data_IF_365157341671
#
_entry.id   IF_365157341671
#
_cell.length_a   1.000
_cell.length_b   1.000
_cell.length_c   1.000
_cell.angle_alpha   90.00
_cell.angle_beta   90.00
_cell.angle_gamma   90.00
#
_symmetry.space_group_name_H-M   'P 1'
#
loop_
_entity.id
_entity.type
_entity.pdbx_description
1 polymer ?
#
# COMPACT_ATOMS: atom_id res chain seq x y z
N UNK A 1 -9.92 -6.01 9.08
CA UNK A 1 -9.48 -7.36 8.11
C UNK A 1 -7.46 -7.35 9.35
N UNK A 2 -7.85 -8.53 9.98
CA UNK A 2 -6.30 -8.55 10.55
C UNK A 2 -5.48 -9.05 9.61
N UNK A 3 -4.47 -8.26 9.71
CA UNK A 3 -3.22 -9.04 9.11
C UNK A 3 -2.64 -8.37 7.65
N UNK A 4 -3.80 -7.61 6.92
CA UNK A 4 -3.50 -7.03 5.71
C UNK A 4 -2.75 -5.73 6.14
N UNK A 5 -1.08 -5.65 5.72
CA UNK A 5 -0.03 -4.86 6.16
C UNK A 5 0.85 -4.02 4.81
N UNK A 6 0.36 -5.04 3.85
CA UNK A 6 0.93 -4.45 2.39
C UNK A 6 0.64 -3.40 1.29
N UNK A 7 1.20 -2.80 0.89
CA UNK A 7 0.43 -1.04 0.24
C UNK A 7 -0.59 -1.78 -0.57
N UNK A 8 0.39 -2.86 -1.64
CA UNK A 8 -0.88 -3.24 -2.33
C UNK A 8 -1.58 -4.35 -2.20
N UNK A 9 -1.43 -5.01 -0.84
CA UNK A 9 -2.89 -5.69 -0.58
C UNK A 9 -3.97 -4.62 -0.15
N UNK A 10 -3.61 -3.23 0.49
CA UNK A 10 -5.10 -2.13 0.31
C UNK A 10 -5.66 -1.98 -0.77
N UNK A 11 -4.95 -2.43 -2.13
CA UNK A 11 -5.96 -2.34 -3.41
C UNK A 11 -6.65 -3.31 -4.14
N UNK A 12 -6.47 -4.66 -2.84
CA UNK A 12 -7.80 -5.63 -3.15
C UNK A 12 -8.68 -5.48 -2.19
N UNK A 13 -8.45 -4.77 -0.97
CA UNK A 13 -9.39 -4.69 0.67
C UNK A 13 -10.35 -3.40 0.08
N UNK A 14 -10.16 -2.63 -0.41
CA UNK A 14 -10.54 -0.89 -0.48
C UNK A 14 -11.67 -1.08 -1.31
N UNK A 15 -11.34 -1.58 -2.56
CA UNK A 15 -12.71 -1.33 -3.28
C UNK A 15 -14.29 -2.49 -2.86
N UNK A 16 -13.60 -3.27 -1.65
CA UNK A 16 -14.32 -4.36 -1.25
C UNK A 16 -15.17 -3.97 0.39
N UNK A 17 -15.18 -2.58 0.41
CA UNK A 17 -15.53 -1.64 1.25
C UNK A 17 -15.02 -1.64 2.71
N UNK A 18 -14.37 -2.33 2.77
CA UNK A 18 -12.72 -2.44 4.19
C UNK A 18 -12.82 -1.08 4.71
N UNK A 19 -13.17 -0.99 6.15
CA UNK A 19 -13.09 0.18 6.55
C UNK A 19 -11.77 0.09 7.71
N UNK A 20 -11.59 -1.06 8.09
CA UNK A 20 -10.33 -1.00 8.97
C UNK A 20 -9.11 -1.88 9.12
N UNK A 21 -8.27 -1.76 9.13
CA UNK A 21 -6.54 -2.59 8.87
C UNK A 21 -5.83 -2.56 9.86
N UNK A 22 -5.94 -3.35 10.83
CA UNK A 22 -5.38 -3.27 11.81
C UNK A 22 -3.69 -3.99 11.09
N UNK A 23 -2.37 -3.65 11.27
CA UNK A 23 -1.49 -4.43 10.89
C UNK A 23 -0.18 -4.43 11.39
N UNK A 24 0.47 -5.05 11.90
CA UNK A 24 1.87 -5.11 12.57
C UNK A 24 2.98 -5.42 11.64
N UNK A 25 2.33 -5.19 10.38
CA UNK A 25 3.17 -6.00 9.29
C UNK A 25 4.27 -5.11 8.56
N UNK A 26 3.88 -3.43 8.56
CA UNK A 26 4.98 -2.59 8.67
C UNK A 26 6.52 -2.80 9.22
N UNK A 27 6.20 -2.83 10.67
CA UNK A 27 7.27 -3.18 11.55
C UNK A 27 8.22 -4.30 11.37
N UNK A 28 6.71 -5.31 11.47
CA UNK A 28 7.53 -6.85 10.78
C UNK A 28 8.60 -6.57 9.75
N UNK A 29 8.39 -6.00 8.39
CA UNK A 29 9.05 -5.95 7.44
C UNK A 29 10.69 -5.09 7.92
N UNK A 30 10.21 -3.78 9.08
CA UNK A 30 11.45 -3.14 8.98
C UNK A 30 12.37 -4.66 9.41
N UNK A 31 11.94 -5.37 11.09
CA UNK A 31 12.74 -6.05 11.37
C UNK A 31 13.26 -6.58 10.51
N UNK A 32 12.71 -7.42 9.36
CA UNK A 32 13.04 -7.98 8.01
C UNK A 32 14.36 -7.44 7.13
N UNK A 33 14.49 -5.97 6.97
CA UNK A 33 15.53 -5.45 6.35
C UNK A 33 14.15 -4.78 4.88
N UNK A 34 12.85 -4.84 4.98
CA UNK A 34 12.27 -4.83 4.19
C UNK A 34 11.75 -3.34 4.33
N UNK A 35 11.60 -2.33 3.47
CA UNK A 35 10.78 -1.17 2.86
C UNK A 35 9.63 -1.25 2.13
N UNK A 36 8.27 -0.45 2.19
CA UNK A 36 7.34 -0.46 1.33
C UNK A 36 7.55 0.82 0.62
N UNK A 37 7.57 0.47 -0.83
CA UNK A 37 7.34 1.87 -1.87
C UNK A 37 5.87 1.51 -2.51
N UNK A 38 5.03 2.84 -2.55
CA UNK A 38 3.85 3.23 -3.05
C UNK A 38 4.12 2.59 -4.29
N UNK A 39 2.74 1.93 -4.17
CA UNK A 39 2.04 1.26 -5.77
C UNK A 39 3.01 0.12 -6.24
N UNK A 40 4.26 0.06 -5.57
CA UNK A 40 5.06 -0.76 -6.30
C UNK A 40 5.74 -2.13 -5.05
N UNK A 41 5.00 -2.37 -4.74
CA UNK A 41 5.13 -3.56 -3.34
C UNK A 41 6.29 -3.37 -2.47
N UNK A 42 7.45 -4.08 -1.95
CA UNK A 42 8.32 -4.31 -0.90
C UNK A 42 9.61 -4.23 -1.65
N UNK A 43 10.57 -3.55 -1.12
CA UNK A 43 12.03 -3.64 -1.30
C UNK A 43 12.93 -4.62 -0.12
N UNK A 44 13.83 -5.13 -0.55
CA UNK A 44 14.82 -5.27 0.70
C UNK A 44 15.80 -4.48 0.62
N UNK A 45 15.99 -3.25 1.46
CA UNK A 45 16.96 -2.80 1.76
C UNK A 45 18.41 -2.50 2.17
N UNK A 46 18.07 -3.49 3.39
CA UNK A 46 18.94 -4.06 4.24
C UNK A 46 19.16 -5.80 4.49
N UNK A 47 20.13 -6.45 4.53
CA UNK A 47 20.36 -7.76 4.24
C UNK A 47 20.79 -8.39 5.81
N UNK A 48 19.28 -8.46 6.65
CA UNK A 48 18.90 -9.18 8.19
C UNK A 48 18.73 -9.96 8.16
N UNK A 49 19.59 -11.01 7.55
CA UNK A 49 19.69 -12.92 7.81
C UNK A 49 18.88 -13.23 6.48
N UNK A 50 18.18 -14.38 6.00
CA UNK A 50 18.44 -15.14 5.33
C UNK A 50 17.19 -14.46 4.10
N UNK A 51 16.23 -13.76 4.26
CA UNK A 51 15.25 -13.02 3.77
C UNK A 51 15.66 -12.58 2.34
N UNK A 52 14.74 -13.09 1.44
CA UNK A 52 14.81 -12.96 -0.36
C UNK A 52 13.91 -12.13 -0.31
N UNK A 53 14.54 -11.18 -1.55
CA UNK A 53 13.50 -10.22 -2.11
C UNK A 53 14.31 -9.01 -2.82
N UNK A 54 13.23 -8.43 -3.87
CA UNK A 54 14.06 -7.63 -4.88
C UNK A 54 14.74 -6.01 -3.97
N UNK A 55 16.07 -5.73 -4.67
CA UNK A 55 16.41 -4.73 -4.10
C UNK A 55 15.42 -3.60 -4.74
N UNK A 56 15.76 -2.17 -4.59
CA UNK A 56 14.85 -1.11 -5.84
C UNK A 56 15.87 -0.90 -6.53
N UNK A 57 15.25 -1.30 -7.47
CA UNK A 57 15.79 -0.36 -8.59
C UNK A 57 16.18 1.09 -8.72
N UNK A 58 17.15 1.89 -9.73
CA UNK A 58 17.38 3.11 -9.85
C UNK A 58 16.60 4.25 -9.63
N UNK A 59 15.16 3.42 -10.24
CA UNK A 59 14.12 4.63 -10.42
C UNK A 59 13.73 4.50 -9.16
N UNK A 60 13.59 3.34 -8.37
CA UNK A 60 13.12 3.39 -7.06
C UNK A 60 13.99 4.06 -6.18
N UNK A 61 14.96 4.10 -5.96
CA UNK A 61 16.08 4.67 -5.52
C UNK A 61 15.82 6.44 -5.63
N UNK A 62 15.99 6.92 -6.24
CA UNK A 62 15.10 8.32 -7.14
C UNK A 62 13.88 8.52 -6.10
N UNK A 63 13.03 7.92 -6.27
CA UNK A 63 11.71 7.97 -5.57
C UNK A 63 11.83 8.54 -4.06
N UNK A 64 12.62 6.91 -3.54
CA UNK A 64 12.83 7.13 -2.15
C UNK A 64 14.15 8.37 -1.69
N UNK A 65 14.64 9.06 -2.47
CA UNK A 65 15.20 9.99 -1.74
C UNK A 65 14.65 10.90 -1.87
N UNK A 66 13.15 11.16 -2.57
CA UNK A 66 12.49 12.54 -2.24
C UNK A 66 11.03 11.90 -1.35
N UNK A 67 11.36 10.87 -1.01
CA UNK A 67 10.52 10.64 0.67
C UNK A 67 10.26 11.60 1.34
N UNK A 68 9.27 12.17 1.92
CA UNK A 68 9.19 12.99 2.74
C UNK A 68 8.33 12.49 4.48
N UNK A 69 9.17 11.56 4.63
CA UNK A 69 8.82 10.65 6.00
C UNK A 69 9.91 11.28 6.89
N UNK A 70 9.40 11.35 8.25
CA UNK A 70 10.65 11.71 8.88
C UNK A 70 11.78 11.04 8.83
N UNK A 71 11.83 9.62 9.00
CA UNK A 71 13.09 8.97 8.64
C UNK A 71 13.49 9.10 7.35
N UNK A 72 13.73 9.61 6.56
CA UNK A 72 14.00 9.85 5.06
C UNK A 72 14.53 10.85 5.08
N UNK A 73 13.98 12.11 5.84
CA UNK A 73 13.96 13.68 5.87
C UNK A 73 15.69 13.68 6.75
N UNK A 74 15.28 12.68 8.13
CA UNK A 74 16.67 12.86 8.51
C UNK A 74 17.81 12.27 8.74
N UNK A 75 17.29 10.88 7.84
CA UNK A 75 18.89 10.18 7.53
C UNK A 75 19.37 9.73 6.47
N UNK A 76 17.98 10.12 5.58
CA UNK A 76 18.19 9.55 4.11
C UNK A 76 18.04 8.15 4.14
N UNK A 77 18.82 7.71 2.39
CA UNK A 77 18.33 6.32 1.69
C UNK A 77 19.37 5.55 2.96
N UNK A 78 20.39 6.13 4.00
CA UNK A 78 21.10 5.15 4.44
C UNK A 78 21.17 5.10 5.85
N UNK A 79 19.60 5.91 6.26
CA UNK A 79 19.37 5.64 7.31
C UNK A 79 18.87 4.34 6.95
N UNK A 80 17.92 4.21 6.20
CA UNK A 80 16.84 2.98 6.17
C UNK A 80 18.06 1.29 5.47
N UNK A 81 19.13 1.55 5.15
CA UNK A 81 20.18 0.84 5.26
C UNK A 81 21.31 0.41 5.99
N UNK A 82 20.97 1.34 7.64
CA UNK A 82 21.32 0.90 9.01
C UNK A 82 20.97 -0.34 9.17
N UNK A 83 21.83 -0.96 10.26
CA UNK A 83 21.93 -2.19 11.05
C UNK A 83 21.07 -1.88 12.36
N UNK A 84 20.74 -2.72 13.36
CA UNK A 84 20.57 -2.80 14.29
C UNK A 84 19.16 -1.86 14.77
N UNK A 85 18.89 -1.11 15.81
CA UNK A 85 17.65 -0.62 16.31
C UNK A 85 17.48 0.96 15.24
N UNK A 86 18.76 1.94 14.81
CA UNK A 86 18.50 2.71 14.30
C UNK A 86 17.58 2.62 12.91
N UNK A 87 18.29 1.25 12.39
CA UNK A 87 17.94 1.00 11.08
C UNK A 87 16.54 0.38 11.31
N UNK A 88 16.56 -0.51 12.02
CA UNK A 88 14.88 -0.62 12.22
C UNK A 88 14.11 0.23 12.71
N UNK A 89 14.24 1.35 13.56
CA UNK A 89 12.90 2.24 13.47
C UNK A 89 13.01 3.30 12.26
N UNK A 90 13.99 3.83 11.58
CA UNK A 90 13.97 4.04 10.19
C UNK A 90 13.24 3.77 9.53
N UNK A 91 13.06 2.33 8.61
CA UNK A 91 12.34 1.69 8.08
C UNK A 91 10.63 1.31 8.62
N UNK A 92 10.84 1.20 9.72
CA UNK A 92 9.53 1.25 10.42
C UNK A 92 8.62 2.43 10.38
N UNK A 93 9.05 3.45 10.42
CA UNK A 93 8.89 5.13 10.04
C UNK A 93 8.51 4.77 8.98
N UNK A 94 9.26 4.72 8.36
CA UNK A 94 8.94 4.66 6.80
C UNK A 94 7.71 3.98 6.20
N UNK A 95 7.75 2.76 6.34
CA UNK A 95 6.98 1.66 6.33
C UNK A 95 5.48 2.47 6.58
N UNK A 96 5.35 2.65 7.56
CA UNK A 96 4.47 3.06 8.31
C UNK A 96 3.54 4.19 7.74
N UNK A 97 4.73 5.76 7.24
CA UNK A 97 4.45 6.03 6.27
C UNK A 97 3.77 6.51 4.91
N UNK A 98 4.26 5.12 4.31
CA UNK A 98 3.85 5.00 3.00
C UNK A 98 2.37 4.13 2.92
N UNK A 99 2.03 3.40 4.13
CA UNK A 99 0.93 2.74 4.06
C UNK A 99 -0.26 3.18 4.49
N UNK A 100 0.46 4.95 5.28
CA UNK A 100 -1.17 5.99 5.38
C UNK A 100 -0.77 7.07 4.18
N UNK A 101 0.15 6.94 3.20
CA UNK A 101 0.02 7.70 2.09
C UNK A 101 -1.41 7.20 1.37
N UNK A 102 -0.36 5.55 1.18
CA UNK A 102 -1.68 4.71 0.36
C UNK A 102 -2.66 4.64 0.92
N UNK A 103 -3.29 4.40 2.28
CA UNK A 103 -4.37 5.12 2.61
C UNK A 103 -5.36 6.17 1.89
N UNK A 104 -4.65 6.93 1.76
CA UNK A 104 -5.02 8.48 1.73
C UNK A 104 -5.54 8.62 0.44
N UNK A 105 -4.27 7.70 -0.24
CA UNK A 105 -4.75 7.78 -1.77
C UNK A 105 -5.98 7.05 -2.30
N UNK A 106 -5.93 5.84 -1.78
CA UNK A 106 -7.39 4.94 -2.05
C UNK A 106 -8.47 5.65 -1.78
N UNK A 107 -8.73 6.35 0.07
CA UNK A 107 -10.14 6.73 0.31
C UNK A 107 -9.94 7.96 -0.84
N UNK A 108 -9.10 9.13 -1.20
CA UNK A 108 -9.41 9.98 -2.38
C UNK A 108 -10.20 9.32 -3.56
N UNK A 109 -9.79 8.45 -4.21
CA UNK A 109 -10.14 8.14 -5.39
C UNK A 109 -11.24 7.35 -5.10
N UNK A 110 -11.38 6.46 -4.35
CA UNK A 110 -12.58 5.93 -4.14
C UNK A 110 -13.97 6.90 -4.02
N UNK A 111 -13.77 7.84 -2.71
CA UNK A 111 -14.40 8.95 -3.04
C UNK A 111 -15.06 9.94 -3.81
N UNK A 112 -13.80 9.88 -5.24
CA UNK A 112 -14.31 10.44 -6.15
C UNK A 112 -14.61 9.44 -7.22
N UNK A 113 -14.79 8.06 -6.70
CA UNK A 113 -15.15 7.50 -8.45
C UNK A 113 -14.35 7.51 -9.12
N UNK A 114 -12.95 7.46 -8.84
CA UNK A 114 -11.55 7.46 -10.26
C UNK A 114 -11.13 6.27 -9.56
N UNK A 115 -11.59 5.42 -9.11
CA UNK A 115 -10.24 4.42 -8.30
C UNK A 115 -9.37 3.84 -9.34
N UNK A 116 -10.57 3.22 -10.68
CA UNK A 116 -10.65 2.18 -11.65
C UNK A 116 -9.51 2.96 -12.76
N UNK A 117 -9.92 4.35 -12.89
CA UNK A 117 -9.22 5.10 -14.10
C UNK A 117 -7.69 4.97 -13.29
N UNK A 118 -7.38 4.83 -12.10
CA UNK A 118 -6.06 5.36 -11.91
C UNK A 118 -5.52 4.37 -11.04
N UNK A 119 -6.21 3.43 -10.41
CA UNK A 119 -5.42 1.69 -10.16
C UNK A 119 -4.42 1.59 -10.82
N UNK A 120 -4.37 0.97 -12.28
CA UNK A 120 -3.54 0.95 -13.07
C UNK A 120 -1.99 1.76 -13.07
N UNK A 121 -2.12 2.83 -12.95
CA UNK A 121 -0.71 3.77 -13.21
C UNK A 121 -0.43 3.80 -11.73
N UNK A 122 -0.77 3.80 -10.78
CA UNK A 122 -0.75 3.39 -9.12
C UNK A 122 -0.01 2.35 -9.18
N UNK A 123 -0.19 1.11 -9.79
CA UNK A 123 0.36 -0.08 -9.50
C UNK A 123 1.30 -0.50 -10.29
N UNK A 124 1.97 0.42 -10.53
CA UNK A 124 2.76 0.42 -11.58
C UNK A 124 3.65 -0.67 -11.25
N UNK A 125 4.25 -1.72 -12.51
CA UNK A 125 5.46 -2.96 -11.88
C UNK A 125 4.59 -4.09 -10.65
N UNK A 126 3.46 -3.78 -10.18
CA UNK A 126 2.80 -4.85 -9.47
C UNK A 126 2.21 -6.55 -9.84
N UNK A 127 2.70 -7.49 -8.96
CA UNK A 127 2.18 -8.51 -9.46
C UNK A 127 0.83 -8.51 -8.97
N UNK A 128 -0.06 -7.85 -8.15
CA UNK A 128 -1.23 -7.23 -7.66
C UNK A 128 -2.20 -6.67 -8.69
N UNK A 129 -1.50 -6.02 -9.67
CA UNK A 129 -2.08 -5.25 -11.10
C UNK A 129 -3.11 -6.21 -12.07
N UNK A 130 -2.42 -7.07 -12.59
CA UNK A 130 -3.91 -8.28 -12.92
C UNK A 130 -5.19 -8.39 -11.66
N UNK A 131 -4.62 -9.03 -10.68
CA UNK A 131 -5.93 -9.54 -9.67
C UNK A 131 -6.58 -7.90 -8.99
N UNK A 132 -5.95 -6.73 -8.90
CA UNK A 132 -7.16 -5.99 -9.18
C UNK A 132 -7.95 -5.56 -9.94
N UNK A 133 -7.47 -5.85 -11.34
CA UNK A 133 -8.12 -5.65 -12.45
C UNK A 133 -9.34 -6.60 -12.57
N UNK A 134 -9.21 -7.76 -12.32
CA UNK A 134 -10.23 -9.50 -12.16
C UNK A 134 -10.93 -8.88 -11.39
N UNK A 135 -10.23 -8.38 -10.25
CA UNK A 135 -11.29 -8.01 -8.83
C UNK A 135 -12.31 -6.80 -9.28
N UNK A 136 -12.05 -6.11 -9.99
CA UNK A 136 -13.08 -4.98 -10.43
C UNK A 136 -13.85 -5.12 -11.56
N UNK A 137 -13.87 -6.32 -12.35
CA UNK A 137 -14.28 -6.83 -13.40
C UNK A 137 -15.91 -7.41 -12.75
N UNK A 138 -15.27 -8.50 -11.37
CA UNK A 138 -16.67 -9.25 -11.10
C UNK A 138 -17.41 -8.27 -10.01
N UNK A 139 -16.77 -7.01 -9.50
CA UNK A 139 -17.60 -5.91 -8.84
C UNK A 139 -18.77 -5.70 -10.15
N UNK A 140 -18.07 -5.39 -11.30
CA UNK A 140 -18.75 -4.75 -12.38
C UNK A 140 -20.18 -5.44 -13.14
N UNK A 141 -20.00 -7.14 -12.82
CA UNK A 141 -20.73 -8.03 -13.34
C UNK A 141 -21.72 -8.11 -12.09
N UNK A 142 -21.13 -7.79 -10.45
CA UNK A 142 -22.19 -8.25 -9.99
C UNK A 142 -23.58 -7.07 -9.80
N UNK A 143 -23.41 -5.44 -10.43
CA UNK A 143 -24.06 -4.65 -10.30
C UNK A 143 -24.81 -4.92 -11.92
N UNK A 144 -24.57 -5.35 -12.78
CA UNK A 144 -25.55 -5.77 -14.04
C UNK A 144 -26.60 -7.03 -13.88
N UNK A 145 -26.32 -8.48 -12.58
CA UNK A 145 -27.14 -9.01 -12.96
C UNK A 145 -28.00 -9.29 -11.38
N UNK A 146 -28.29 -7.90 -11.22
CA UNK A 146 -29.08 -7.41 -9.77
C UNK A 146 -30.03 -6.42 -9.88
N UNK A 147 -30.70 -6.35 -11.64
CA UNK A 147 -31.44 -5.23 -11.69
C UNK A 147 -32.77 -5.76 -11.22
N UNK A 148 -32.92 -5.49 -9.52
CA UNK A 148 -34.00 -5.76 -9.20
C UNK A 148 -33.82 -5.33 -7.52
N UNK A 149 -32.59 -5.03 -6.87
CA UNK A 149 -31.76 -4.57 -5.67
C UNK A 149 -30.77 -4.01 -5.89
N UNK A 150 -31.19 -2.11 -6.09
CA UNK A 150 -29.27 -1.63 -6.33
C UNK A 150 -28.57 -1.66 -5.48
N UNK A 151 -28.01 -1.94 -5.47
CA UNK A 151 -26.44 -1.94 -4.78
C UNK A 151 -25.84 -0.97 -5.13
N UNK A 152 -25.73 -0.04 -4.76
CA UNK A 152 -25.07 1.04 -5.68
C UNK A 152 -23.56 0.96 -5.15
N UNK A 153 -22.89 0.93 -5.87
CA UNK A 153 -21.37 0.87 -5.20
C UNK A 153 -21.24 2.58 -4.57
N UNK A 154 -20.90 2.06 -3.25
CA UNK A 154 -20.79 2.95 -2.12
C UNK A 154 -20.76 4.76 -1.98
N UNK A 155 -22.09 4.61 -2.72
CA UNK A 155 -22.41 6.00 -2.96
C UNK A 155 -23.36 7.40 -1.65
N UNK A 156 -23.21 6.46 -0.68
CA UNK A 156 -24.21 6.82 0.35
C UNK A 156 -23.56 5.91 1.50
N UNK A 157 -22.61 5.72 2.06
CA UNK A 157 -22.22 5.30 3.69
C UNK A 157 -22.26 6.92 4.79
N UNK A 158 -23.11 6.44 5.69
CA UNK A 158 -23.18 8.03 6.35
C UNK A 158 -21.93 7.78 6.72
N UNK A 159 -20.85 9.12 6.79
CA UNK A 159 -19.78 8.76 7.45
C UNK A 159 -19.88 9.09 9.17
N UNK A 160 -19.76 7.77 9.84
CA UNK A 160 -20.07 7.77 11.33
C UNK A 160 -18.54 7.55 12.08
N UNK A 161 -17.62 8.10 12.76
CA UNK A 161 -16.23 8.14 13.05
C UNK A 161 -15.44 6.54 12.84
N UNK A 162 -13.98 6.65 12.74
CA UNK A 162 -12.98 6.27 12.79
C UNK A 162 -13.05 4.77 13.89
#
# INVERSE_FOLDING_TARGET
>A
MLGVGGTATLHLIAPLGFDSVNSSGWRNRAARGVIQLPGSGERIIAELGNWRGRRPSDKEGRKLSKCGCPACQHHGLDGLKANKLEGFCNRATHNLWILLLEVKWLKKHIRAGTYEDNYSKRLDNSRHRPLVGELLKLLGEGDTKESGVTTRLARNAPLGRL
#
